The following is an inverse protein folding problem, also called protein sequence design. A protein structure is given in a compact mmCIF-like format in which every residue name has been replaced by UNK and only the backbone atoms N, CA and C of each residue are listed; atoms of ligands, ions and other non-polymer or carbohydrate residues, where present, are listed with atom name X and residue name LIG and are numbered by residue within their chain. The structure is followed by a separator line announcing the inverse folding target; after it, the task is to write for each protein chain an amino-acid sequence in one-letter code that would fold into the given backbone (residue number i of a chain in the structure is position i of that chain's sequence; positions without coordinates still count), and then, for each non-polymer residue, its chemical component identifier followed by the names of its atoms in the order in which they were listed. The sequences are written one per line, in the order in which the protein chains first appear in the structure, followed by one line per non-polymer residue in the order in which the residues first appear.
data_IF_145493719555
#
_entry.id   IF_145493719555
#
_cell.length_a   1.000
_cell.length_b   1.000
_cell.length_c   1.000
_cell.angle_alpha   90.00
_cell.angle_beta   90.00
_cell.angle_gamma   90.00
#
_symmetry.space_group_name_H-M   'P 1'
#
loop_
_entity.id
_entity.type
_entity.pdbx_description
1 polymer ?
#
# COMPACT_ATOMS: atom_id res chain seq x y z
N UNK A 1 6.26 -7.92 -20.88
CA UNK A 1 7.42 -7.27 -19.85
C UNK A 1 8.60 -8.20 -20.67
N UNK A 2 9.96 -7.85 -21.34
CA UNK A 2 11.13 -8.69 -21.49
C UNK A 2 12.14 -7.94 -20.91
N UNK A 3 11.69 -7.06 -19.97
CA UNK A 3 13.40 -6.21 -18.93
C UNK A 3 14.09 -7.26 -18.24
N UNK A 4 15.10 -7.19 -18.00
CA UNK A 4 16.11 -7.58 -17.26
C UNK A 4 15.76 -8.53 -16.15
N UNK A 5 14.42 -7.85 -15.20
CA UNK A 5 14.00 -8.38 -14.01
C UNK A 5 13.69 -9.73 -14.50
N UNK A 6 13.27 -9.81 -15.73
CA UNK A 6 12.23 -11.36 -16.08
C UNK A 6 13.05 -12.23 -16.42
N UNK A 7 14.81 -12.40 -16.02
CA UNK A 7 15.48 -13.34 -16.91
C UNK A 7 15.01 -14.81 -15.61
N UNK A 8 15.23 -15.82 -16.29
CA UNK A 8 15.06 -17.06 -15.46
C UNK A 8 14.02 -17.60 -16.02
N UNK A 9 13.35 -17.92 -14.46
CA UNK A 9 11.98 -18.35 -14.22
C UNK A 9 10.60 -17.51 -14.71
N UNK A 10 10.91 -16.24 -14.36
CA UNK A 10 9.91 -15.44 -14.48
C UNK A 10 9.44 -15.56 -16.44
N UNK A 11 11.17 -15.30 -17.09
CA UNK A 11 10.44 -14.86 -18.97
C UNK A 11 10.28 -16.73 -19.20
N UNK A 12 10.60 -18.04 -18.54
CA UNK A 12 10.03 -19.34 -18.86
C UNK A 12 8.40 -19.54 -18.22
N UNK A 13 8.01 -18.76 -17.68
CA UNK A 13 6.83 -18.65 -17.15
C UNK A 13 5.97 -18.28 -17.76
N UNK A 14 6.62 -16.42 -18.35
CA UNK A 14 5.78 -15.69 -19.26
C UNK A 14 5.54 -16.38 -20.52
N UNK A 15 6.58 -17.15 -20.95
CA UNK A 15 6.31 -18.05 -22.45
C UNK A 15 5.27 -18.76 -22.17
N UNK A 16 5.70 -19.81 -21.36
CA UNK A 16 4.09 -20.71 -21.24
C UNK A 16 3.00 -20.48 -20.77
N UNK A 17 2.76 -19.29 -19.99
CA UNK A 17 1.21 -18.58 -19.99
C UNK A 17 0.94 -17.97 -21.33
N UNK A 18 2.00 -17.47 -22.31
CA UNK A 18 1.52 -16.61 -23.69
C UNK A 18 1.36 -18.07 -24.02
N UNK A 19 2.15 -18.81 -24.27
CA UNK A 19 1.31 -20.54 -25.12
C UNK A 19 0.07 -20.86 -25.16
N UNK A 20 -0.04 -21.50 -23.53
CA UNK A 20 -1.32 -21.58 -23.22
C UNK A 20 -2.57 -20.54 -23.69
N UNK A 21 -2.41 -19.04 -23.93
CA UNK A 21 -3.10 -18.11 -24.23
C UNK A 21 -3.79 -18.50 -25.40
N UNK A 22 -2.54 -18.31 -26.13
CA UNK A 22 -2.64 -18.88 -27.58
C UNK A 22 -3.36 -20.07 -28.23
N UNK A 23 -3.18 -20.96 -27.54
CA UNK A 23 -3.91 -22.46 -27.08
C UNK A 23 -5.19 -22.64 -26.89
N UNK A 24 -6.08 -21.58 -26.59
CA UNK A 24 -7.53 -21.18 -25.81
C UNK A 24 -7.68 -20.43 -26.47
N UNK A 25 -7.36 -19.48 -27.69
CA UNK A 25 -8.07 -18.72 -28.72
C UNK A 25 -8.71 -19.49 -29.76
N UNK A 26 -10.01 -19.19 -30.14
CA UNK A 26 -10.90 -19.73 -31.32
C UNK A 26 -10.55 -19.43 -32.80
N UNK A 27 -11.15 -20.03 -33.71
CA UNK A 27 -10.62 -19.38 -35.19
C UNK A 27 -11.32 -18.33 -35.53
N UNK A 28 -11.63 -17.88 -34.54
CA UNK A 28 -12.81 -16.77 -34.60
C UNK A 28 -12.07 -15.04 -34.20
N UNK A 29 -11.23 -15.34 -33.56
CA UNK A 29 -10.48 -14.00 -32.67
C UNK A 29 -9.37 -13.93 -33.63
N UNK A 30 -9.66 -12.53 -33.11
CA UNK A 30 -8.10 -11.66 -33.31
C UNK A 30 -7.02 -11.73 -32.75
N UNK A 31 -5.82 -11.89 -32.55
CA UNK A 31 -4.39 -11.52 -31.55
C UNK A 31 -3.18 -10.52 -32.23
N UNK A 32 -2.40 -10.16 -31.21
CA UNK A 32 -1.24 -9.12 -31.61
C UNK A 32 -0.22 -9.85 -30.26
N UNK A 33 0.95 -9.87 -29.99
CA UNK A 33 1.68 -10.06 -29.53
C UNK A 33 2.68 -9.04 -29.06
N UNK A 34 2.89 -7.86 -28.12
CA UNK A 34 3.46 -6.90 -27.91
C UNK A 34 4.85 -7.52 -26.90
N UNK A 35 6.18 -7.54 -27.18
CA UNK A 35 7.01 -7.36 -26.02
C UNK A 35 7.66 -5.94 -25.79
N UNK A 36 7.90 -5.86 -24.62
CA UNK A 36 8.63 -4.60 -24.32
C UNK A 36 9.35 -4.77 -23.28
N UNK A 37 10.93 -3.82 -23.43
CA UNK A 37 11.54 -3.36 -22.20
C UNK A 37 12.22 -1.78 -22.53
N UNK A 38 13.18 -1.87 -22.80
CA UNK A 38 13.93 -0.41 -23.00
C UNK A 38 12.72 0.30 -24.60
N UNK A 39 12.39 -0.71 -25.35
CA UNK A 39 11.76 -0.63 -26.63
C UNK A 39 10.70 -1.46 -26.56
N UNK A 40 9.59 -0.94 -27.27
CA UNK A 40 8.71 -1.87 -27.94
C UNK A 40 8.64 -2.61 -29.32
N UNK A 41 8.22 -3.77 -29.28
CA UNK A 41 7.93 -4.78 -30.63
C UNK A 41 6.84 -5.38 -30.87
N UNK A 42 6.17 -5.18 -32.08
CA UNK A 42 4.79 -5.61 -32.18
C UNK A 42 4.89 -6.53 -32.80
N UNK A 43 4.48 -8.07 -32.68
CA UNK A 43 4.73 -8.92 -33.80
C UNK A 43 3.81 -8.72 -35.04
N UNK A 44 3.14 -8.26 -34.99
CA UNK A 44 1.80 -7.60 -36.66
C UNK A 44 1.90 -6.00 -35.62
N UNK A 45 1.57 -5.73 -37.44
CA UNK A 45 1.40 -3.99 -37.29
C UNK A 45 0.28 -3.88 -37.00
N UNK A 46 -1.43 -4.69 -37.12
CA UNK A 46 -2.22 -5.11 -36.91
C UNK A 46 -2.81 -6.26 -35.62
N UNK A 47 -3.96 -6.28 -35.28
CA UNK A 47 -4.63 -7.62 -34.68
C UNK A 47 -4.74 -8.66 -36.55
N UNK A 48 -4.39 -9.86 -36.15
CA UNK A 48 -4.46 -10.79 -36.91
C UNK A 48 -5.50 -11.95 -36.54
N UNK A 49 -6.01 -12.66 -37.76
CA UNK A 49 -6.68 -13.68 -37.83
C UNK A 49 -6.22 -14.94 -36.79
N UNK A 50 -6.42 -15.45 -35.93
CA UNK A 50 -6.21 -17.06 -35.40
C UNK A 50 -5.97 -17.75 -36.80
N UNK A 51 -5.02 -18.27 -37.69
CA UNK A 51 -4.51 -19.23 -38.03
C UNK A 51 -3.31 -19.77 -38.31
N UNK A 52 -3.02 -21.27 -38.92
CA UNK A 52 -1.99 -22.03 -38.59
C UNK A 52 -1.24 -20.98 -38.77
N UNK A 53 -0.69 -20.35 -39.66
CA UNK A 53 0.15 -19.65 -39.65
C UNK A 53 0.74 -18.64 -39.09
N UNK A 54 -0.53 -18.24 -38.47
CA UNK A 54 -0.26 -16.67 -37.48
C UNK A 54 0.18 -17.55 -36.45
N UNK A 55 -0.80 -18.38 -36.13
CA UNK A 55 -0.33 -19.04 -35.02
C UNK A 55 1.29 -19.78 -34.87
N UNK A 56 1.86 -19.79 -35.63
CA UNK A 56 3.32 -20.67 -35.95
C UNK A 56 3.75 -19.51 -35.82
N UNK A 57 3.88 -18.42 -36.35
CA UNK A 57 4.63 -17.15 -36.49
C UNK A 57 4.62 -16.65 -35.00
N UNK A 58 3.30 -16.68 -33.93
CA UNK A 58 3.40 -16.00 -32.54
C UNK A 58 4.38 -16.68 -32.29
N UNK A 59 4.11 -18.53 -32.14
CA UNK A 59 4.97 -19.31 -31.16
C UNK A 59 6.60 -19.39 -31.60
N UNK A 60 6.97 -18.85 -32.62
CA UNK A 60 8.53 -18.62 -32.99
C UNK A 60 8.81 -17.15 -32.15
N UNK A 61 7.89 -16.42 -32.35
CA UNK A 61 7.91 -15.20 -31.63
C UNK A 61 8.32 -14.56 -29.97
N UNK A 62 7.36 -15.91 -29.60
CA UNK A 62 7.33 -16.38 -27.94
C UNK A 62 8.69 -17.38 -27.45
N UNK A 63 9.08 -18.00 -28.28
CA UNK A 63 10.36 -18.98 -28.28
C UNK A 63 11.68 -17.63 -28.13
N UNK A 64 11.80 -16.77 -29.25
CA UNK A 64 12.76 -15.83 -29.16
C UNK A 64 12.92 -14.60 -28.36
N UNK A 65 11.67 -14.42 -27.19
CA UNK A 65 11.69 -13.58 -26.31
C UNK A 65 12.97 -13.67 -25.38
N UNK A 66 14.10 -12.93 -25.01
CA UNK A 66 14.93 -12.80 -23.89
C UNK A 66 14.70 -11.75 -23.19
N UNK A 67 14.62 -12.17 -21.66
CA UNK A 67 15.15 -11.02 -20.95
C UNK A 67 16.14 -9.60 -21.03
N UNK A 68 15.64 -8.51 -21.23
CA UNK A 68 17.08 -7.75 -21.59
C UNK A 68 16.44 -6.43 -21.50
N UNK A 69 17.66 -4.98 -21.27
CA UNK A 69 16.92 -3.75 -21.19
C UNK A 69 15.97 -3.75 -20.41
N UNK A 70 16.32 -2.33 -19.85
CA UNK A 70 15.04 -1.67 -19.07
C UNK A 70 13.55 -2.28 -19.12
N UNK A 71 12.35 -1.51 -18.45
CA UNK A 71 10.95 -1.29 -18.47
C UNK A 71 10.36 -0.13 -18.64
N UNK A 72 9.92 0.32 -19.77
CA UNK A 72 9.08 1.35 -20.51
C UNK A 72 7.74 0.86 -20.70
N UNK A 73 6.76 0.69 -19.84
CA UNK A 73 5.68 0.57 -20.20
C UNK A 73 4.52 1.03 -20.90
N UNK A 74 5.26 3.00 -20.84
CA UNK A 74 4.29 3.86 -21.70
C UNK A 74 3.85 3.60 -23.60
N UNK A 75 4.67 3.25 -23.92
CA UNK A 75 4.97 2.90 -25.34
C UNK A 75 4.23 1.67 -24.99
N UNK A 76 4.76 0.59 -24.62
CA UNK A 76 3.60 -0.64 -25.01
C UNK A 76 2.25 -0.57 -24.64
N UNK A 77 1.89 0.20 -23.99
CA UNK A 77 0.37 0.39 -23.87
C UNK A 77 -0.08 1.77 -24.19
N UNK A 78 0.25 2.02 -24.92
CA UNK A 78 0.14 3.28 -26.02
C UNK A 78 -0.01 2.25 -27.36
N UNK A 79 0.94 1.45 -27.68
CA UNK A 79 0.68 0.90 -28.78
C UNK A 79 -0.09 -0.63 -28.98
N UNK A 80 -0.35 -0.84 -27.55
CA UNK A 80 -1.70 -1.76 -27.23
C UNK A 80 -2.94 -1.01 -27.45
N UNK A 81 -2.88 -0.22 -26.92
CA UNK A 81 -4.22 0.57 -26.87
C UNK A 81 -4.74 1.30 -28.20
N UNK A 82 -3.86 1.47 -29.12
CA UNK A 82 -4.13 1.97 -30.42
C UNK A 82 -4.00 1.09 -32.27
N UNK A 83 -4.04 -0.14 -31.44
CA UNK A 83 -4.43 -1.11 -32.13
C UNK A 83 -5.90 -0.87 -32.91
N UNK A 84 -6.08 -1.22 -34.13
CA UNK A 84 -7.48 -1.41 -34.57
C UNK A 84 -8.67 -2.28 -34.00
N UNK A 85 -10.09 -1.48 -33.70
CA UNK A 85 -10.54 -2.58 -32.81
C UNK A 85 -10.98 -3.45 -34.09
N UNK A 86 -11.32 -4.88 -33.69
CA UNK A 86 -12.21 -5.71 -34.66
C UNK A 86 -14.05 -5.20 -34.39
N UNK A 87 -14.47 -5.14 -35.99
CA UNK A 87 -16.21 -5.19 -35.42
C UNK A 87 -16.57 -6.10 -34.70
N UNK A 88 -17.39 -5.76 -34.01
CA UNK A 88 -18.29 -6.94 -32.95
C UNK A 88 -17.36 -7.98 -32.26
N UNK A 89 -16.20 -7.23 -32.29
CA UNK A 89 -15.25 -8.37 -31.56
C UNK A 89 -14.93 -7.68 -29.92
N UNK A 90 -15.13 -7.39 -28.93
CA UNK A 90 -14.44 -7.30 -27.39
C UNK A 90 -12.94 -7.12 -27.11
N UNK A 91 -12.08 -6.07 -27.53
CA UNK A 91 -10.64 -5.89 -27.52
C UNK A 91 -10.62 -6.12 -25.52
N UNK A 92 -9.75 -7.02 -25.54
CA UNK A 92 -9.07 -7.49 -24.62
C UNK A 92 -7.34 -7.64 -24.52
N UNK A 93 -6.96 -6.73 -23.25
CA UNK A 93 -5.60 -6.27 -23.71
C UNK A 93 -5.06 -7.17 -22.17
N UNK A 94 -4.40 -7.68 -22.12
CA UNK A 94 -3.31 -8.60 -21.11
C UNK A 94 -2.10 -8.41 -20.89
N UNK A 95 -1.55 -7.54 -19.40
CA UNK A 95 -0.74 -6.84 -19.60
C UNK A 95 0.17 -7.71 -17.98
N UNK A 96 1.36 -8.24 -18.44
CA UNK A 96 2.06 -9.17 -17.95
C UNK A 96 3.79 -8.36 -17.72
N UNK A 97 4.12 -8.71 -16.29
CA UNK A 97 5.57 -7.43 -16.09
C UNK A 97 5.63 -8.16 -14.35
N UNK A 98 6.80 -7.93 -14.29
CA UNK A 98 7.69 -8.15 -12.91
C UNK A 98 7.77 -7.26 -12.59
N UNK A 99 7.84 -5.89 -13.03
CA UNK A 99 8.75 -4.47 -12.84
C UNK A 99 7.72 -3.33 -12.08
N UNK A 100 8.67 -2.45 -11.96
CA UNK A 100 7.94 -1.09 -11.32
C UNK A 100 8.30 -0.50 -12.23
N UNK A 101 7.52 0.95 -12.73
CA UNK A 101 7.70 1.80 -13.25
C UNK A 101 7.41 3.11 -12.29
N UNK A 102 8.23 4.34 -12.84
CA UNK A 102 8.15 5.76 -12.40
C UNK A 102 6.63 6.39 -13.04
N UNK A 103 6.41 7.42 -12.54
CA UNK A 103 5.39 8.40 -13.35
C UNK A 103 4.24 7.26 -13.42
N UNK A 104 3.66 6.14 -12.47
CA UNK A 104 2.61 5.83 -12.49
C UNK A 104 1.06 6.09 -12.73
N UNK A 105 1.23 7.09 -11.72
CA UNK A 105 -0.12 8.45 -11.96
C UNK A 105 -0.47 9.03 -13.93
N UNK A 106 0.76 9.49 -13.89
CA UNK A 106 0.68 10.14 -15.46
C UNK A 106 0.37 8.71 -16.75
N UNK A 107 0.72 7.38 -16.19
CA UNK A 107 0.52 6.03 -17.01
C UNK A 107 -0.77 5.85 -17.15
N UNK A 108 -1.56 5.40 -15.53
CA UNK A 108 -2.76 5.12 -15.34
C UNK A 108 -3.76 6.58 -16.35
N UNK A 109 -4.10 7.74 -15.97
CA UNK A 109 -4.41 8.62 -17.06
C UNK A 109 -4.40 8.63 -18.29
N UNK A 110 -2.94 8.07 -19.10
CA UNK A 110 -2.90 7.61 -20.13
C UNK A 110 -3.60 6.56 -20.72
N UNK A 111 -3.63 5.38 -19.59
CA UNK A 111 -4.56 4.53 -19.85
C UNK A 111 -5.82 4.70 -19.79
N UNK A 112 -6.61 5.07 -19.03
CA UNK A 112 -7.77 5.75 -18.68
C UNK A 112 -8.55 6.56 -20.38
N UNK A 113 -7.50 8.02 -21.08
CA UNK A 113 -7.92 8.61 -21.58
C UNK A 113 -7.79 7.23 -22.90
N UNK A 114 -6.66 6.24 -23.38
CA UNK A 114 -7.31 5.55 -24.59
C UNK A 114 -7.69 4.48 -24.94
N UNK A 115 -8.17 3.83 -23.28
CA UNK A 115 -8.64 2.43 -23.35
C UNK A 115 -10.11 2.33 -24.15
N UNK A 116 -10.90 2.67 -24.52
CA UNK A 116 -12.06 2.91 -25.05
C UNK A 116 -12.76 1.85 -24.73
N UNK A 117 -13.81 1.25 -25.32
CA UNK A 117 -14.07 0.09 -24.73
C UNK A 117 -13.15 -1.36 -24.60
N UNK A 118 -11.91 -1.33 -24.51
CA UNK A 118 -11.29 -2.44 -24.26
C UNK A 118 -11.33 -2.59 -22.32
N UNK A 119 -11.58 -4.00 -22.35
CA UNK A 119 -10.72 -4.84 -20.97
C UNK A 119 -9.29 -4.63 -20.74
N UNK A 120 -8.92 -4.58 -19.40
CA UNK A 120 -7.34 -4.59 -19.43
C UNK A 120 -7.18 -5.73 -18.00
N UNK A 121 -6.73 -6.68 -18.33
CA UNK A 121 -6.19 -7.59 -16.82
C UNK A 121 -4.68 -7.42 -17.02
N UNK A 122 -4.38 -7.66 -15.56
CA UNK A 122 -2.84 -7.39 -15.41
C UNK A 122 -2.56 -8.46 -14.49
N UNK A 123 -1.41 -8.88 -14.94
CA UNK A 123 -0.48 -10.03 -14.02
C UNK A 123 0.85 -9.73 -14.11
N UNK A 124 0.65 -9.30 -12.60
CA UNK A 124 2.25 -9.26 -12.30
C UNK A 124 3.16 -10.50 -11.57
N UNK A 125 3.92 -10.58 -12.01
CA UNK A 125 5.07 -12.22 -11.47
C UNK A 125 5.77 -11.61 -10.76
N UNK A 126 6.05 -12.69 -9.72
CA UNK A 126 7.00 -12.25 -8.52
C UNK A 126 6.92 -11.24 -7.55
N UNK A 127 7.91 -10.96 -6.54
CA UNK A 127 8.05 -10.00 -5.45
C UNK A 127 7.38 -8.34 -5.21
N UNK A 128 8.17 -8.00 -6.56
CA UNK A 128 8.51 -6.99 -6.27
C UNK A 128 7.90 -6.01 -7.75
N UNK A 129 6.43 -6.64 -8.45
CA UNK A 129 5.59 -5.70 -9.26
C UNK A 129 5.25 -4.48 -8.48
N UNK A 130 4.96 -3.30 -9.28
CA UNK A 130 3.87 -2.12 -8.91
C UNK A 130 2.13 -2.67 -8.85
N UNK A 131 1.65 -3.74 -7.32
CA UNK A 131 0.63 -4.03 -7.67
C UNK A 131 -0.33 -3.34 -7.14
N UNK A 132 -0.15 -1.68 -6.74
CA UNK A 132 -1.29 -0.70 -7.12
C UNK A 132 -1.81 -0.24 -8.22
N UNK A 133 -0.59 -0.22 -8.65
CA UNK A 133 -0.95 -0.13 -10.49
C UNK A 133 -1.61 -0.63 -11.70
N UNK A 134 -0.78 -2.07 -10.83
CA UNK A 134 -1.49 -3.25 -11.41
C UNK A 134 -2.77 -2.90 -11.24
N UNK A 135 -3.17 -2.90 -10.14
CA UNK A 135 -4.70 -3.08 -9.58
C UNK A 135 -5.40 -1.97 -10.23
N UNK A 136 -4.96 -1.29 -10.04
CA UNK A 136 -5.82 0.05 -10.49
C UNK A 136 -6.10 0.33 -12.39
N UNK A 137 -5.29 -0.06 -13.16
CA UNK A 137 -5.16 -0.39 -14.45
C UNK A 137 -6.14 -1.55 -14.92
N UNK A 138 -6.35 -2.51 -14.18
CA UNK A 138 -7.05 -3.86 -13.98
C UNK A 138 -8.82 -3.06 -14.12
N UNK A 139 -8.87 -2.53 -12.76
CA UNK A 139 -10.19 -1.66 -12.24
C UNK A 139 -10.39 -0.65 -13.55
N UNK A 140 -9.68 -0.10 -13.96
CA UNK A 140 -10.12 0.67 -15.13
C UNK A 140 -10.42 0.40 -16.29
N UNK A 141 -9.79 -0.44 -16.51
CA UNK A 141 -10.01 -1.95 -17.46
C UNK A 141 -11.59 -2.36 -17.58
N UNK A 142 -11.66 -2.67 -15.91
CA UNK A 142 -13.65 -3.29 -15.93
C UNK A 142 -12.36 -4.99 -16.15
N UNK A 143 -11.56 -5.33 -16.16
CA UNK A 143 -11.07 -6.78 -15.97
C UNK A 143 -10.36 -6.66 -14.43
N UNK A 144 -9.47 -7.47 -14.30
CA UNK A 144 -8.70 -8.11 -13.22
C UNK A 144 -7.28 -8.12 -12.77
N UNK A 145 -6.78 -8.09 -11.78
CA UNK A 145 -5.68 -8.63 -11.22
C UNK A 145 -5.19 -9.83 -11.32
N UNK A 146 -4.43 -10.48 -11.61
CA UNK A 146 -3.33 -11.24 -10.71
C UNK A 146 -1.93 -11.36 -10.21
N UNK A 147 -1.35 -11.77 -8.99
CA UNK A 147 -0.34 -11.48 -8.77
C UNK A 147 -0.14 -12.87 -8.54
N UNK A 148 1.28 -13.13 -9.07
CA UNK A 148 2.13 -14.41 -9.53
C UNK A 148 3.05 -14.36 -8.35
N UNK A 149 2.99 -15.04 -7.32
CA UNK A 149 4.36 -14.97 -6.00
C UNK A 149 5.34 -15.82 -6.28
N UNK A 150 4.76 -17.09 -6.59
CA UNK A 150 5.68 -18.03 -6.65
C UNK A 150 5.74 -18.71 -8.39
N UNK A 151 6.77 -18.97 -8.75
CA UNK A 151 7.11 -19.66 -9.82
C UNK A 151 6.21 -20.61 -10.28
N UNK A 152 5.88 -21.54 -9.41
CA UNK A 152 4.97 -23.10 -9.51
C UNK A 152 3.79 -22.52 -9.77
N UNK A 153 3.12 -21.58 -9.47
CA UNK A 153 1.38 -21.40 -9.42
C UNK A 153 1.81 -20.65 -10.70
N UNK A 154 2.40 -20.14 -11.65
CA UNK A 154 1.83 -19.81 -13.02
C UNK A 154 1.26 -20.24 -13.76
N UNK A 155 1.24 -21.82 -14.00
CA UNK A 155 0.76 -22.31 -15.11
C UNK A 155 -0.73 -22.35 -14.31
N UNK A 156 -0.92 -22.60 -13.47
CA UNK A 156 -2.35 -22.12 -12.69
C UNK A 156 -2.94 -21.26 -12.85
N UNK A 157 -2.54 -20.32 -11.93
CA UNK A 157 -3.53 -18.79 -12.06
C UNK A 157 -3.41 -18.23 -13.56
N UNK A 158 -2.55 -18.78 -14.30
CA UNK A 158 -3.14 -18.00 -15.63
C UNK A 158 -3.58 -18.92 -16.95
N UNK A 159 -4.07 -20.30 -16.17
CA UNK A 159 -4.76 -21.00 -17.25
C UNK A 159 -6.54 -20.48 -15.96
N UNK A 160 -6.19 -20.19 -15.11
CA UNK A 160 -7.26 -19.68 -14.64
C UNK A 160 -7.92 -18.09 -14.82
N UNK A 161 -6.79 -17.49 -15.26
CA UNK A 161 -7.33 -16.17 -16.06
C UNK A 161 -8.16 -16.21 -17.36
N UNK A 162 -7.07 -17.37 -17.72
CA UNK A 162 -7.52 -17.34 -19.33
C UNK A 162 -9.18 -18.03 -19.27
N UNK A 163 -9.68 -18.82 -18.82
CA UNK A 163 -10.65 -19.67 -18.43
C UNK A 163 -11.56 -18.30 -17.91
N UNK A 164 -11.21 -17.45 -17.60
CA UNK A 164 -11.95 -16.11 -16.66
C UNK A 164 -12.39 -15.55 -17.72
N UNK A 165 -11.35 -14.94 -18.82
CA UNK A 165 -11.68 -13.87 -20.21
C UNK A 165 -12.18 -14.71 -20.82
N UNK A 166 -12.37 -15.72 -21.22
CA UNK A 166 -13.06 -16.47 -22.18
C UNK A 166 -14.17 -16.46 -21.78
N UNK A 167 -15.27 -15.80 -20.79
CA UNK A 167 -16.40 -16.60 -20.28
C UNK A 167 -16.78 -14.95 -19.18
N UNK A 168 -16.93 -13.96 -20.25
CA UNK A 168 -17.99 -12.77 -19.82
C UNK A 168 -19.29 -13.01 -19.49
N UNK A 169 -20.08 -13.51 -18.68
CA UNK A 169 -20.91 -13.84 -18.38
C UNK A 169 -21.85 -12.59 -18.09
N UNK A 170 -21.75 -11.54 -17.67
CA UNK A 170 -22.20 -10.00 -18.21
C UNK A 170 -21.67 -9.05 -18.53
N UNK A 171 -21.52 -8.12 -19.58
CA UNK A 171 -20.84 -7.51 -19.77
C UNK A 171 -21.53 -5.53 -19.74
N UNK A 172 -20.51 -4.79 -19.74
CA UNK A 172 -21.20 -3.11 -19.33
C UNK A 172 -22.56 -2.98 -18.37
N UNK A 173 -22.01 -3.54 -17.44
CA UNK A 173 -22.80 -3.51 -16.34
C UNK A 173 -23.33 -2.50 -15.75
N UNK A 174 -24.32 -1.76 -15.70
CA UNK A 174 -25.22 -0.62 -15.09
C UNK A 174 -26.44 -0.64 -14.13
N UNK A 175 -26.55 -0.40 -12.95
CA UNK A 175 -27.54 0.02 -11.94
C UNK A 175 -28.11 1.23 -11.85
N UNK A 176 -29.64 1.19 -11.89
CA UNK A 176 -30.67 2.02 -11.62
C UNK A 176 -30.98 2.18 -10.36
N UNK A 177 -30.60 2.83 -9.24
CA UNK A 177 -31.01 2.59 -8.00
C UNK A 177 -32.32 3.11 -7.55
N UNK A 178 -33.00 3.83 -8.21
CA UNK A 178 -34.07 4.18 -8.23
C UNK A 178 -34.18 5.28 -7.34
N UNK A 179 -32.98 5.72 -6.46
CA UNK A 179 -32.71 7.31 -5.83
C UNK A 179 -31.17 7.56 -6.33
N UNK A 180 -31.15 9.12 -5.87
CA UNK A 180 -29.77 9.20 -6.09
C UNK A 180 -28.52 8.26 -4.57
N UNK A 181 -27.47 7.52 -5.17
CA UNK A 181 -26.77 6.49 -4.94
C UNK A 181 -25.55 6.92 -5.10
N UNK A 182 -24.63 6.96 -3.65
CA UNK A 182 -23.08 6.90 -3.61
C UNK A 182 -22.86 5.07 -3.67
N UNK A 183 -21.86 4.53 -4.69
CA UNK A 183 -21.68 3.76 -4.86
C UNK A 183 -20.92 3.44 -5.32
N UNK A 184 -19.83 1.93 -5.37
CA UNK A 184 -18.36 1.79 -5.40
C UNK A 184 -18.23 0.33 -5.82
N UNK A 185 -17.11 0.14 -7.02
CA UNK A 185 -16.74 0.79 -7.45
C UNK A 185 -17.73 1.76 -8.41
N UNK A 186 -16.92 3.04 -8.91
CA UNK A 186 -17.62 3.80 -9.67
C UNK A 186 -17.35 3.48 -11.04
N UNK A 187 -16.70 2.81 -11.76
CA UNK A 187 -16.78 1.78 -13.14
C UNK A 187 -16.97 0.29 -12.51
N UNK A 188 -17.78 -0.18 -12.71
CA UNK A 188 -18.44 -1.25 -12.94
C UNK A 188 -17.84 -2.38 -13.62
N UNK A 189 -17.20 -3.47 -12.90
CA UNK A 189 -16.18 -4.24 -13.85
C UNK A 189 -17.49 -5.15 -14.55
N UNK A 190 -17.06 -5.84 -15.76
CA UNK A 190 -17.79 -7.01 -16.22
C UNK A 190 -17.89 -8.38 -15.25
N UNK A 191 -18.58 -9.09 -15.06
CA UNK A 191 -18.91 -10.13 -14.55
C UNK A 191 -18.26 -11.36 -15.09
N UNK A 192 -17.72 -11.79 -14.56
CA UNK A 192 -16.91 -12.89 -15.26
C UNK A 192 -17.29 -14.15 -14.54
N UNK A 193 -17.74 -15.78 -15.58
CA UNK A 193 -17.94 -16.67 -14.38
C UNK A 193 -16.58 -17.40 -13.72
N UNK A 194 -17.62 -17.83 -12.62
CA UNK A 194 -17.12 -18.28 -11.39
C UNK A 194 -16.37 -17.09 -10.24
N UNK A 195 -16.56 -15.48 -10.67
CA UNK A 195 -16.20 -14.58 -9.37
C UNK A 195 -17.65 -14.01 -9.20
N UNK A 196 -17.88 -13.43 -7.96
CA UNK A 196 -18.75 -12.85 -7.76
C UNK A 196 -18.35 -11.33 -7.69
N UNK A 197 -19.50 -10.19 -8.47
CA UNK A 197 -19.38 -9.04 -8.38
C UNK A 197 -19.68 -8.10 -7.29
N UNK A 198 -19.16 -7.50 -6.42
CA UNK A 198 -19.63 -7.01 -5.23
C UNK A 198 -19.61 -5.16 -5.62
N UNK A 199 -20.87 -4.89 -5.37
CA UNK A 199 -20.61 -3.37 -5.19
C UNK A 199 -21.46 -2.94 -3.88
N UNK A 200 -21.30 -1.77 -3.70
CA UNK A 200 -21.35 -1.32 -2.28
C UNK A 200 -21.90 0.48 -2.46
N UNK A 201 -23.35 0.10 -1.75
CA UNK A 201 -24.22 1.68 -1.93
C UNK A 201 -24.73 2.03 -0.62
N UNK A 202 -24.65 3.60 -0.58
CA UNK A 202 -25.07 4.23 0.62
C UNK A 202 -26.48 4.90 -0.51
N UNK A 203 -28.05 4.63 0.14
CA UNK A 203 -29.00 5.21 -0.63
C UNK A 203 -29.35 6.17 0.49
N UNK A 204 -30.03 7.07 0.11
CA UNK A 204 -30.19 8.45 1.02
C UNK A 204 -32.49 7.84 1.51
N UNK A 205 -32.48 6.70 1.13
CA UNK A 205 -33.71 6.39 0.72
C UNK A 205 -33.50 4.50 0.57
N UNK A 206 -34.81 4.02 1.11
CA UNK A 206 -35.33 2.87 1.23
C UNK A 206 -35.60 2.54 -0.47
N UNK A 207 -34.92 1.93 -1.23
CA UNK A 207 -35.08 1.64 -2.88
C UNK A 207 -36.51 0.46 -3.02
N UNK A 208 -37.16 0.92 -3.56
CA UNK A 208 -38.73 0.29 -4.04
C UNK A 208 -38.15 -0.75 -5.05
N UNK A 209 -37.31 -0.43 -6.11
CA UNK A 209 -36.73 -1.13 -7.09
C UNK A 209 -35.40 -0.90 -7.44
N UNK A 210 -34.87 -1.88 -7.39
CA UNK A 210 -33.08 -1.62 -8.25
C UNK A 210 -33.16 -2.28 -10.05
N UNK A 211 -32.61 -1.70 -10.59
CA UNK A 211 -32.48 -2.13 -11.97
C UNK A 211 -31.00 -2.56 -12.79
N UNK A 212 -31.08 -3.64 -12.78
CA UNK A 212 -30.11 -4.33 -13.46
C UNK A 212 -29.53 -4.35 -14.15
N UNK A 213 -28.81 -3.77 -15.32
CA UNK A 213 -28.94 -3.75 -17.07
C UNK A 213 -26.91 -4.29 -17.15
N UNK A 214 -27.16 -4.95 -18.73
CA UNK A 214 -25.94 -5.49 -19.12
C UNK A 214 -26.52 -6.22 -20.35
N UNK A 215 -24.92 -6.54 -20.78
CA UNK A 215 -25.24 -7.92 -22.23
C UNK A 215 -24.54 -9.12 -22.00
N UNK A 216 -25.79 -9.82 -22.18
CA UNK A 216 -25.43 -11.21 -21.93
C UNK A 216 -25.06 -11.91 -23.73
N UNK A 217 -24.06 -12.29 -24.08
CA UNK A 217 -24.15 -12.72 -25.27
C UNK A 217 -24.07 -11.74 -26.44
N UNK A 218 -24.21 -10.65 -26.57
CA UNK A 218 -24.25 -9.14 -26.87
C UNK A 218 -25.69 -8.60 -26.97
N UNK A 219 -26.65 -9.53 -26.40
CA UNK A 219 -27.93 -9.13 -26.34
C UNK A 219 -28.22 -8.49 -24.93
N UNK A 220 -28.89 -7.54 -24.84
CA UNK A 220 -29.56 -6.55 -23.69
C UNK A 220 -30.24 -7.63 -22.90
N UNK A 221 -29.73 -7.62 -21.49
CA UNK A 221 -29.40 -8.04 -20.25
C UNK A 221 -30.82 -7.27 -19.30
N UNK A 222 -31.87 -7.86 -18.51
CA UNK A 222 -32.33 -6.85 -17.76
C UNK A 222 -32.40 -7.86 -16.36
N UNK A 223 -32.51 -7.11 -15.00
CA UNK A 223 -33.11 -8.11 -14.12
C UNK A 223 -33.57 -7.08 -12.91
N UNK A 224 -34.81 -6.66 -12.81
CA UNK A 224 -35.39 -6.00 -11.73
C UNK A 224 -35.00 -6.98 -10.33
N UNK A 225 -34.42 -6.38 -9.50
CA UNK A 225 -34.44 -6.50 -7.54
C UNK A 225 -35.66 -5.67 -7.25
N UNK A 226 -36.65 -6.06 -6.54
CA UNK A 226 -37.64 -5.62 -5.45
C UNK A 226 -36.76 -5.33 -3.99
N UNK A 227 -36.82 -4.16 -3.77
CA UNK A 227 -36.13 -3.38 -2.74
C UNK A 227 -36.75 -4.20 -1.38
N UNK A 228 -37.92 -3.93 -1.06
CA UNK A 228 -38.49 -5.21 -0.13
C UNK A 228 -37.55 -6.48 0.18
N UNK A 229 -37.37 -7.25 -1.10
CA UNK A 229 -36.64 -8.36 -0.74
C UNK A 229 -34.79 -8.15 -0.63
N UNK A 230 -34.02 -7.39 -0.72
CA UNK A 230 -32.58 -7.08 -0.75
C UNK A 230 -32.63 -6.06 0.52
N UNK A 231 -33.79 -5.77 1.57
CA UNK A 231 -33.21 -5.40 3.14
C UNK A 231 -33.65 -6.27 3.94
N UNK A 232 -34.83 -7.58 3.05
CA UNK A 232 -35.33 -8.66 4.19
C UNK A 232 -33.74 -9.62 4.79
N UNK A 233 -32.97 -9.52 4.07
CA UNK A 233 -31.56 -10.40 4.34
C UNK A 233 -31.12 -10.15 5.36
N UNK A 234 -30.65 -9.50 6.35
CA UNK A 234 -30.14 -9.22 7.78
C UNK A 234 -29.81 -7.93 7.19
N UNK A 235 -30.04 -6.85 8.88
CA UNK A 235 -29.82 -5.98 9.09
C UNK A 235 -27.68 -5.75 8.79
N UNK A 236 -27.56 -5.37 7.74
CA UNK A 236 -25.59 -4.90 7.43
C UNK A 236 -25.23 -4.35 8.48
N UNK A 237 -24.55 -4.78 9.59
CA UNK A 237 -24.52 -3.86 10.71
C UNK A 237 -23.58 -2.37 10.35
N UNK A 238 -22.91 -1.95 11.41
CA UNK A 238 -21.43 -1.06 10.79
C UNK A 238 -20.42 -1.42 10.44
N UNK A 239 -20.03 -2.98 10.05
CA UNK A 239 -19.12 -3.58 8.72
C UNK A 239 -19.77 -2.96 8.02
N UNK A 240 -20.93 -3.26 7.93
CA UNK A 240 -20.78 -2.88 6.08
C UNK A 240 -20.61 -1.33 5.95
N UNK A 241 -21.21 -0.32 6.66
CA UNK A 241 -20.89 1.07 6.49
C UNK A 241 -19.23 0.93 6.61
N UNK A 242 -18.62 0.50 7.00
CA UNK A 242 -16.95 0.67 7.27
C UNK A 242 -16.53 -0.03 5.99
N UNK A 243 -17.02 -1.25 5.52
CA UNK A 243 -16.19 -1.48 3.92
C UNK A 243 -16.88 -0.31 2.88
N UNK A 244 -18.16 0.16 2.77
CA UNK A 244 -18.54 1.27 2.01
C UNK A 244 -17.68 2.64 2.17
N UNK A 245 -17.38 3.00 3.39
CA UNK A 245 -16.92 3.74 3.79
C UNK A 245 -15.39 3.95 3.41
N UNK A 246 -14.91 2.89 3.77
CA UNK A 246 -13.21 2.38 2.98
C UNK A 246 -13.16 2.60 1.51
N UNK A 247 -14.32 1.70 0.37
CA UNK A 247 -14.21 2.26 -0.80
C UNK A 247 -14.31 3.82 -1.63
N UNK A 248 -15.68 4.81 -0.64
CA UNK A 248 -15.51 5.85 -0.76
C UNK A 248 -13.93 6.81 -0.66
N UNK A 249 -13.47 6.30 0.49
CA UNK A 249 -12.26 6.59 0.52
C UNK A 249 -10.62 6.39 -0.31
N UNK A 250 -11.20 5.28 -0.83
CA UNK A 250 -10.58 4.91 -2.09
C UNK A 250 -10.40 5.48 -3.36
N UNK A 251 -12.15 5.55 -3.35
CA UNK A 251 -12.46 6.73 -4.86
C UNK A 251 -11.56 7.42 -4.71
N UNK A 252 -12.00 8.34 -3.74
CA UNK A 252 -11.78 10.13 -3.00
C UNK A 252 -9.92 9.86 -3.49
N UNK A 253 -9.41 9.16 -2.94
CA UNK A 253 -7.62 8.97 -3.11
C UNK A 253 -7.76 8.57 -5.08
N UNK A 254 -8.02 8.26 -5.75
CA UNK A 254 -8.30 7.48 -6.70
C UNK A 254 -8.32 9.34 -7.77
N UNK A 255 -9.52 10.00 -7.64
CA UNK A 255 -10.26 11.04 -7.99
C UNK A 255 -9.00 12.33 -7.76
N UNK A 256 -7.57 12.12 -6.89
CA UNK A 256 -6.27 13.11 -7.31
C UNK A 256 -5.38 12.71 -8.43
N UNK A 257 -5.42 11.36 -8.51
CA UNK A 257 -5.06 11.16 -10.02
C UNK A 257 -5.50 11.89 -10.92
N UNK A 258 -6.80 12.24 -10.96
CA UNK A 258 -7.04 12.70 -12.34
C UNK A 258 -7.89 13.80 -11.91
N UNK A 259 -6.98 14.70 -10.73
CA UNK A 259 -7.12 16.05 -10.69
C UNK A 259 -8.27 16.98 -9.73
N UNK A 260 -8.56 16.25 -9.17
CA UNK A 260 -9.39 16.53 -7.55
C UNK A 260 -8.64 17.13 -6.70
N UNK A 261 -9.21 18.23 -6.17
CA UNK A 261 -8.73 19.19 -5.32
C UNK A 261 -8.34 18.52 -3.99
N UNK A 262 -7.10 18.65 -3.92
CA UNK A 262 -5.88 18.06 -2.89
C UNK A 262 -6.91 18.82 -1.50
N UNK A 263 -7.14 19.89 -1.26
CA UNK A 263 -7.81 19.66 0.30
C UNK A 263 -9.04 19.64 0.58
N UNK A 264 -9.73 19.78 -0.48
CA UNK A 264 -11.12 19.13 -0.39
C UNK A 264 -11.48 17.52 -0.65
N UNK A 265 -10.92 16.94 -0.91
CA UNK A 265 -10.62 15.29 -1.18
C UNK A 265 -9.78 14.91 0.11
N UNK A 266 -8.91 15.84 1.18
CA UNK A 266 -8.30 15.71 2.82
C UNK A 266 -9.68 15.88 3.35
N UNK A 267 -10.54 17.29 3.40
CA UNK A 267 -11.31 17.01 4.51
C UNK A 267 -12.54 16.34 4.24
N UNK A 268 -12.80 15.88 3.17
CA UNK A 268 -13.72 14.75 3.01
C UNK A 268 -13.74 13.18 3.40
N UNK A 269 -12.18 13.07 3.08
CA UNK A 269 -11.73 11.39 3.38
C UNK A 269 -11.75 11.82 5.24
N UNK A 270 -11.20 12.65 5.98
CA UNK A 270 -10.70 12.57 7.32
C UNK A 270 -12.12 12.71 7.92
N UNK A 271 -13.45 13.84 7.12
CA UNK A 271 -14.64 13.82 7.62
C UNK A 271 -15.39 11.73 7.89
N UNK A 272 -14.94 11.20 6.86
CA UNK A 272 -15.94 9.97 6.51
C UNK A 272 -15.04 9.45 7.45
N UNK A 273 -13.78 9.01 7.39
CA UNK A 273 -13.03 8.52 8.31
C UNK A 273 -13.43 8.81 9.94
N UNK A 274 -13.96 9.56 10.44
CA UNK A 274 -14.05 9.75 11.91
C UNK A 274 -15.45 9.38 11.68
N UNK A 275 -16.39 9.61 11.24
CA UNK A 275 -17.44 9.13 11.44
C UNK A 275 -17.63 7.43 11.30
N UNK A 276 -17.18 6.96 10.54
CA UNK A 276 -16.98 5.22 10.53
C UNK A 276 -15.71 4.72 11.11
N UNK A 277 -15.34 5.21 12.03
CA UNK A 277 -13.66 4.77 12.99
C UNK A 277 -12.88 4.48 12.01
N UNK A 278 -12.35 5.02 10.81
CA UNK A 278 -11.59 4.25 10.04
C UNK A 278 -10.06 5.09 10.19
N UNK A 279 -9.06 4.25 10.13
CA UNK A 279 -7.63 5.00 10.10
C UNK A 279 -7.12 4.97 8.47
N UNK A 280 -7.09 6.27 8.21
CA UNK A 280 -6.11 6.77 6.96
C UNK A 280 -5.35 7.76 7.44
N UNK A 281 -4.12 8.09 6.19
CA UNK A 281 -3.46 8.95 6.69
C UNK A 281 -3.52 10.55 6.96
N UNK A 282 -5.26 10.98 7.02
CA UNK A 282 -4.89 12.09 8.10
C UNK A 282 -5.69 11.65 9.49
N UNK A 283 -5.83 10.52 9.53
CA UNK A 283 -6.45 10.28 10.79
C UNK A 283 -5.72 9.26 11.95
N UNK A 284 -5.80 9.19 13.32
CA UNK A 284 -4.69 8.57 14.63
C UNK A 284 -5.74 7.58 15.32
N UNK A 285 -5.31 6.82 15.51
CA UNK A 285 -6.36 6.45 16.69
C UNK A 285 -5.45 6.52 18.00
N UNK A 286 -5.81 7.52 19.21
CA UNK A 286 -4.91 7.67 20.27
C UNK A 286 -5.52 6.82 21.22
N UNK A 287 -4.88 6.20 22.18
CA UNK A 287 -5.64 5.32 23.34
C UNK A 287 -4.65 6.09 24.59
N UNK A 288 -6.09 6.80 25.49
CA UNK A 288 -5.36 7.27 26.23
C UNK A 288 -5.81 6.21 27.78
N UNK A 289 -5.00 5.74 28.32
CA UNK A 289 -5.04 5.43 29.45
C UNK A 289 -5.96 6.17 30.36
N UNK A 290 -6.64 6.08 31.38
CA UNK A 290 -6.99 6.81 32.09
C UNK A 290 -7.11 6.74 33.44
N UNK A 291 -6.11 5.31 33.90
CA UNK A 291 -5.65 4.80 34.87
C UNK A 291 -4.09 5.52 35.52
N UNK A 292 -4.35 6.66 36.25
CA UNK A 292 -2.87 7.10 36.64
C UNK A 292 -2.28 6.01 37.23
N UNK A 293 -0.99 5.74 37.01
CA UNK A 293 0.02 4.69 37.36
C UNK A 293 -0.19 5.13 38.97
N UNK A 294 -0.35 6.34 39.28
CA UNK A 294 -0.27 6.40 41.11
C UNK A 294 -1.69 7.37 41.38
N UNK A 295 -1.80 6.83 42.49
CA UNK A 295 -2.74 7.66 43.16
C UNK A 295 -2.40 9.51 43.47
N UNK A 296 -3.08 9.78 44.03
CA UNK A 296 -2.40 11.74 44.05
C UNK A 296 -2.18 11.35 45.35
N UNK A 297 -2.47 10.80 45.77
CA UNK A 297 -2.37 10.50 47.68
C UNK A 297 -1.12 9.93 47.99
N UNK A 298 -0.46 9.14 46.94
CA UNK A 298 0.96 8.44 46.95
C UNK A 298 2.05 9.68 46.73
N UNK A 299 3.25 9.54 47.65
CA UNK A 299 3.98 10.72 47.87
C UNK A 299 5.46 10.10 46.55
N UNK A 300 6.10 11.19 45.84
CA UNK A 300 6.91 10.59 44.93
C UNK A 300 8.32 10.01 45.35
N UNK A 301 8.33 8.57 44.94
CA UNK A 301 9.57 7.80 45.19
C UNK A 301 10.68 8.38 44.56
N UNK A 302 11.83 8.75 45.03
CA UNK A 302 12.74 9.51 44.15
C UNK A 302 13.82 8.29 44.81
N UNK A 303 14.33 7.96 43.18
CA UNK A 303 15.29 7.12 42.83
C UNK A 303 16.37 7.37 42.29
N UNK A 304 17.85 7.50 43.04
CA UNK A 304 19.01 7.77 41.95
C UNK A 304 19.42 6.60 41.55
N UNK A 305 19.33 7.40 39.96
CA UNK A 305 19.47 6.24 38.42
C UNK A 305 20.80 6.29 38.62
N UNK A 306 21.35 5.67 38.92
CA UNK A 306 23.00 5.48 38.78
C UNK A 306 23.28 5.80 36.70
N UNK A 307 24.18 6.61 37.07
CA UNK A 307 24.84 7.27 35.99
C UNK A 307 25.76 6.19 35.03
N UNK A 308 24.89 5.95 33.99
CA UNK A 308 25.39 4.31 33.07
C UNK A 308 26.90 5.03 32.91
N UNK A 309 27.67 4.08 32.91
CA UNK A 309 29.13 4.00 33.05
C UNK A 309 29.33 3.41 31.43
N UNK A 310 30.42 4.37 31.01
CA UNK A 310 30.69 3.92 29.71
C UNK A 310 31.60 2.53 30.02
N UNK A 311 31.36 1.29 28.79
CA UNK A 311 32.16 0.38 28.65
C UNK A 311 33.35 0.51 29.02
N UNK A 312 34.42 -0.08 30.10
CA UNK A 312 35.16 -0.08 30.58
C UNK A 312 35.90 1.09 31.70
N UNK A 313 34.87 2.06 32.12
CA UNK A 313 34.80 2.75 33.25
C UNK A 313 34.44 1.94 34.53
N UNK A 314 35.30 2.17 35.60
CA UNK A 314 35.22 2.37 36.92
C UNK A 314 34.25 3.22 37.51
N UNK A 315 33.95 3.32 38.36
CA UNK A 315 32.87 3.57 39.60
C UNK A 315 33.79 4.18 40.56
N UNK A 316 34.80 4.37 40.62
CA UNK A 316 35.82 4.47 41.54
C UNK A 316 36.48 6.47 40.91
N UNK A 317 35.62 7.16 41.95
CA UNK A 317 35.90 8.92 42.11
C UNK A 317 35.76 9.51 40.95
N UNK A 318 34.39 10.56 40.15
CA UNK A 318 34.35 11.00 39.42
C UNK A 318 34.58 12.23 40.29
N UNK A 319 35.73 12.86 39.65
CA UNK A 319 36.39 14.05 40.35
C UNK A 319 37.55 13.93 41.28
N UNK A 320 38.93 13.65 40.37
CA UNK A 320 40.06 14.76 39.81
C UNK A 320 41.13 14.38 39.05
N UNK A 321 41.86 15.33 37.94
CA UNK A 321 42.59 15.08 36.66
C UNK A 321 43.48 14.51 37.66
N UNK A 322 44.12 13.34 36.95
CA UNK A 322 45.81 12.39 37.40
C UNK A 322 46.54 13.49 37.23
N UNK A 323 46.63 14.67 37.38
CA UNK A 323 47.41 15.70 37.54
C UNK A 323 47.95 16.71 39.06
N UNK A 324 46.63 16.24 39.88
CA UNK A 324 46.81 17.01 41.56
C UNK A 324 48.11 15.78 41.80
N UNK A 325 49.66 15.84 41.72
CA UNK A 325 50.29 15.18 42.65
C UNK A 325 50.89 16.39 43.66
N UNK A 326 50.37 16.04 44.90
CA UNK A 326 51.05 16.43 46.19
C UNK A 326 50.14 16.94 47.13
N UNK A 327 48.61 16.91 46.74
CA UNK A 327 47.23 17.60 47.67
C UNK A 327 47.48 17.11 48.96
N UNK A 328 47.59 15.59 48.85
CA UNK A 328 47.40 15.06 50.55
C UNK A 328 48.40 15.54 51.08
N UNK A 329 49.37 15.29 50.58
CA UNK A 329 51.08 16.14 51.26
C UNK A 329 50.90 17.56 51.78
N UNK A 330 50.68 17.95 50.83
CA UNK A 330 50.01 19.52 51.15
C UNK A 330 48.98 19.49 52.77
N UNK A 331 48.09 18.56 52.74
CA UNK A 331 46.82 18.77 53.27
C UNK A 331 47.19 18.75 54.73
N UNK A 332 48.08 17.04 55.06
CA UNK A 332 49.14 16.36 55.73
C UNK A 332 49.69 17.83 56.82
N UNK A 333 50.83 18.41 55.48
CA UNK A 333 51.13 19.56 56.29
C UNK A 333 50.47 20.84 57.24
N UNK A 334 49.45 20.93 56.59
CA UNK A 334 48.28 22.27 57.00
C UNK A 334 48.10 21.65 58.12
N UNK A 335 47.77 20.45 58.18
CA UNK A 335 46.95 19.83 59.45
C UNK A 335 48.06 19.89 60.48
N UNK A 336 49.05 19.09 60.03
CA UNK A 336 50.33 19.63 61.00
C UNK A 336 51.19 20.74 61.92
N UNK A 337 51.24 21.90 60.52
CA UNK A 337 51.02 23.33 61.30
C UNK A 337 50.37 23.96 62.45
N UNK A 338 48.78 23.33 61.81
CA UNK A 338 47.56 23.94 62.23
C UNK A 338 47.61 23.56 63.77
N UNK A 339 48.07 21.99 63.82
CA UNK A 339 48.18 21.16 65.41
C UNK A 339 49.36 21.72 66.50
N UNK A 340 50.52 22.27 65.70
CA UNK A 340 51.63 22.71 66.35
C UNK A 340 51.40 24.24 66.32
N UNK A 341 50.44 25.07 65.87
CA UNK A 341 49.89 26.42 66.31
C UNK A 341 48.80 26.13 67.64
N UNK A 342 48.14 25.25 67.84
CA UNK A 342 46.69 25.19 68.58
C UNK A 342 47.80 24.49 69.79
N UNK A 343 48.54 23.60 69.70
CA UNK A 343 49.97 23.39 70.90
C UNK A 343 50.27 24.53 71.72
N UNK A 344 50.58 25.83 70.87
CA UNK A 344 51.52 27.02 71.19
C UNK A 344 50.64 27.62 71.90
N UNK A 345 49.30 27.58 71.36
CA UNK A 345 48.03 28.72 72.07
C UNK A 345 47.95 27.88 73.61
N UNK A 346 47.82 26.74 73.24
CA UNK A 346 47.63 25.89 75.01
C UNK A 346 48.84 26.54 76.11
N UNK A 347 49.82 26.37 75.40
CA UNK A 347 50.90 26.62 76.33
C UNK A 347 51.33 28.04 76.94
N UNK A 348 50.72 29.09 75.71
CA UNK A 348 50.97 30.41 76.07
C UNK A 348 50.03 30.64 77.45
N UNK A 349 48.61 30.17 77.27
CA UNK A 349 47.12 30.36 78.24
C UNK A 349 47.86 30.18 79.38
N UNK A 350 48.88 29.85 79.84
CA UNK A 350 49.23 29.73 81.74
C UNK A 350 49.97 30.65 81.84
N UNK A 351 49.45 32.22 81.72
CA UNK A 351 49.98 33.51 82.74
C UNK A 351 48.24 33.88 83.04
N UNK A 352 48.08 33.41 84.27
CA UNK A 352 47.10 34.32 85.02
C UNK A 352 47.82 35.24 86.01
N UNK A 353 47.01 36.25 85.72
CA UNK A 353 46.81 37.20 87.21
C UNK A 353 45.89 37.43 87.84
N UNK A 354 45.30 36.88 88.80
CA UNK A 354 45.31 37.82 90.07
C UNK A 354 43.73 38.78 90.31
N UNK A 355 42.59 37.57 90.72
CA UNK A 355 41.91 37.92 92.02
C UNK A 355 41.91 39.66 92.31
N UNK A 356 40.33 40.47 92.41
CA UNK A 356 39.95 40.73 93.37
C UNK A 356 38.31 40.55 93.28
N UNK A 357 37.43 41.17 94.97
CA UNK A 357 36.17 40.14 96.03
C UNK A 357 35.34 40.66 95.85
N UNK A 358 34.26 40.06 96.11
CA UNK A 358 33.10 40.34 97.02
C UNK A 358 32.18 41.27 97.21
N UNK A 359 31.14 41.91 97.27
CA UNK A 359 30.24 41.56 98.23
C UNK A 359 28.72 41.41 97.55
N UNK A 360 27.88 40.37 98.20
CA UNK A 360 27.27 40.79 99.79
C UNK A 360 26.07 41.43 99.83
N UNK A 361 24.33 41.17 99.69
CA UNK A 361 23.61 40.66 100.69
C UNK A 361 22.97 39.66 100.74
#
# INVERSE_FOLDING_TARGET
DTSGSMQGASMAQAKTALLHALDSLGPDDYFNLLQFNSSTERLFEQSVQLTPNSLQTARSFIQRLEANGGTNMAPALQQALSLDAVPQLMRQVVFITDGAVGNETQLLQKVARNLGDSRMFTVAIGHAPNSWFMRKTAEIGRGSFVHIGKPEEVGQQMAALWKRIQLPALTDIRIEWGAGAEFYPEIVPDLYAGEPLWLLARLPVEPTMIGLYGQLDGLDWRLDINGYDAISSHAGGDTLAKLWARKKIEALQDGLLFGADRELTRLETTAVALEHGLLTRHTNLVAVDKTPRRKDSELLASSNIPGLLPAGGSARLAGYPNTATGWLSQLLLSLFVLLLATAMLLFSGSRLPMTMPAAKA
#
